data_IF_720796615482
#
_entry.id   IF_720796615482
#
_cell.length_a   1.000
_cell.length_b   1.000
_cell.length_c   1.000
_cell.angle_alpha   90.00
_cell.angle_beta   90.00
_cell.angle_gamma   90.00
#
_symmetry.space_group_name_H-M   'P 1'
#
loop_
_entity.id
_entity.type
_entity.pdbx_description
1 polymer ?
#
# COMPACT_ATOMS: atom_id res chain seq x y z
N UNK A 1 -0.71 40.43 -6.79
CA UNK A 1 -0.65 39.27 -7.43
C UNK A 1 0.21 38.42 -6.91
N UNK A 2 0.05 37.23 -6.55
CA UNK A 2 1.08 36.41 -6.19
C UNK A 2 1.42 35.34 -7.55
N UNK A 3 2.78 35.68 -7.63
CA UNK A 3 3.46 35.13 -8.88
C UNK A 3 3.78 33.93 -8.70
N UNK A 4 3.05 32.79 -9.27
CA UNK A 4 3.35 31.45 -8.49
C UNK A 4 4.92 31.14 -9.08
N UNK A 5 4.89 30.12 -7.90
CA UNK A 5 6.45 29.55 -8.11
C UNK A 5 6.70 29.02 -9.77
N UNK A 6 8.16 28.79 -10.91
CA UNK A 6 7.92 27.64 -11.54
C UNK A 6 7.63 26.46 -11.24
N UNK A 7 7.26 25.71 -12.37
CA UNK A 7 6.87 24.41 -11.73
C UNK A 7 7.52 23.12 -10.98
N UNK A 8 8.91 23.89 -11.70
CA UNK A 8 10.46 23.15 -11.19
C UNK A 8 10.51 23.21 -9.71
N UNK A 9 10.63 24.85 -8.98
CA UNK A 9 10.89 25.07 -7.97
C UNK A 9 9.71 24.85 -7.55
N UNK A 10 8.36 24.13 -7.57
CA UNK A 10 7.33 23.74 -7.23
C UNK A 10 7.36 21.99 -6.78
N UNK A 11 7.86 21.39 -7.69
CA UNK A 11 8.58 19.85 -7.75
C UNK A 11 9.51 19.60 -6.49
N UNK A 12 10.25 20.73 -6.51
CA UNK A 12 11.80 20.20 -5.94
C UNK A 12 11.28 20.45 -4.14
N UNK A 13 10.52 21.84 -3.91
CA UNK A 13 9.95 21.81 -2.47
C UNK A 13 8.88 20.98 -1.89
N UNK A 14 8.55 20.02 -2.98
CA UNK A 14 7.64 18.85 -2.36
C UNK A 14 8.58 18.03 -2.12
N UNK A 15 9.42 17.63 -2.86
CA UNK A 15 10.68 16.30 -2.83
C UNK A 15 11.22 16.59 -1.60
N UNK A 16 11.17 17.58 -1.24
CA UNK A 16 12.18 18.09 0.22
C UNK A 16 11.23 18.11 1.35
N UNK A 17 10.29 18.13 1.34
CA UNK A 17 8.81 18.34 2.32
C UNK A 17 9.02 16.61 2.29
N UNK A 18 8.56 15.75 1.01
CA UNK A 18 8.67 14.29 0.80
C UNK A 18 9.80 13.73 1.50
N UNK A 19 11.15 13.65 1.71
CA UNK A 19 11.90 13.85 1.72
C UNK A 19 12.45 13.37 3.37
N UNK A 20 11.54 14.42 4.21
CA UNK A 20 11.69 14.55 5.70
C UNK A 20 10.39 13.29 6.23
N UNK A 21 9.74 12.84 5.65
CA UNK A 21 8.63 12.24 5.90
C UNK A 21 9.60 10.36 5.86
N UNK A 22 9.34 10.37 7.39
CA UNK A 22 9.32 8.50 7.79
C UNK A 22 9.14 7.92 6.89
N UNK A 23 9.09 6.82 6.10
CA UNK A 23 8.74 5.94 5.61
C UNK A 23 8.24 4.67 6.55
N UNK A 24 8.41 4.50 7.59
CA UNK A 24 8.12 3.83 8.57
C UNK A 24 6.08 3.73 9.36
N UNK A 25 5.75 2.33 8.79
CA UNK A 25 4.15 2.15 8.98
C UNK A 25 4.18 1.83 10.65
N UNK A 26 3.61 2.89 11.11
CA UNK A 26 2.96 2.19 13.00
C UNK A 26 1.57 1.32 12.53
N UNK A 27 1.39 0.46 13.09
CA UNK A 27 -0.02 -0.32 12.94
C UNK A 27 -1.03 0.44 13.35
N UNK A 28 -0.39 1.02 15.04
CA UNK A 28 -1.59 1.87 15.44
C UNK A 28 -1.91 3.04 14.91
N UNK A 29 -1.52 3.67 13.50
CA UNK A 29 -1.77 4.74 12.63
C UNK A 29 -2.80 4.27 11.73
N UNK A 30 -2.70 2.55 11.68
CA UNK A 30 -4.00 2.11 10.56
C UNK A 30 -5.00 2.39 11.19
N UNK A 31 -6.03 2.85 10.03
CA UNK A 31 -7.33 2.69 10.73
C UNK A 31 -8.02 4.41 11.40
N UNK A 32 -7.09 5.00 11.78
CA UNK A 32 -7.17 6.32 12.10
C UNK A 32 -8.12 7.59 11.09
N UNK A 33 -8.79 8.10 11.06
CA UNK A 33 -9.52 8.83 10.03
C UNK A 33 -8.33 10.02 9.74
N UNK A 34 -8.16 10.67 11.50
CA UNK A 34 -7.25 11.75 11.19
C UNK A 34 -5.74 11.37 10.72
N UNK A 35 -5.48 10.42 10.58
CA UNK A 35 -4.09 10.19 9.76
C UNK A 35 -4.06 9.57 8.44
N UNK A 36 -5.46 9.50 8.02
CA UNK A 36 -5.58 8.78 6.88
C UNK A 36 -4.13 9.28 5.53
N UNK A 37 -4.51 10.56 5.59
CA UNK A 37 -3.51 11.77 4.58
C UNK A 37 -2.20 11.38 4.56
N UNK A 38 -1.47 11.38 5.54
CA UNK A 38 -0.24 10.95 6.26
C UNK A 38 0.10 9.79 5.81
N UNK A 39 -0.68 8.69 6.38
CA UNK A 39 -0.60 7.26 5.92
C UNK A 39 -0.36 6.56 4.92
N UNK A 40 -1.39 7.67 3.58
CA UNK A 40 -1.19 7.26 2.39
C UNK A 40 -0.29 7.56 1.60
N UNK A 41 0.61 9.44 2.28
CA UNK A 41 1.40 9.59 1.85
C UNK A 41 2.64 8.42 2.04
N UNK A 42 2.69 8.26 3.58
CA UNK A 42 4.08 6.47 4.12
C UNK A 42 3.84 5.68 2.79
N UNK A 43 2.81 4.95 2.73
CA UNK A 43 2.43 4.33 1.28
C UNK A 43 3.46 4.80 0.36
N UNK A 44 2.88 5.56 -0.14
CA UNK A 44 3.60 5.71 -1.40
C UNK A 44 4.93 6.04 -1.59
N UNK A 45 5.12 6.77 -0.36
CA UNK A 45 7.03 6.97 -0.65
C UNK A 45 8.00 5.68 -0.10
N UNK A 46 6.82 4.23 0.61
CA UNK A 46 7.67 3.44 0.21
C UNK A 46 7.39 2.27 -0.66
N UNK A 47 6.36 2.40 -1.26
CA UNK A 47 6.69 2.03 -2.24
C UNK A 47 7.50 2.56 -3.83
N UNK A 48 7.48 3.67 -3.85
CA UNK A 48 9.14 4.63 -4.71
C UNK A 48 10.44 4.07 -4.02
N UNK A 49 10.35 3.83 -2.99
CA UNK A 49 11.78 3.12 -2.09
C UNK A 49 11.88 1.57 -2.61
N UNK A 50 11.00 0.97 -2.52
CA UNK A 50 10.78 -0.18 -3.11
C UNK A 50 10.94 -0.49 -4.57
N UNK A 51 10.66 0.16 -5.50
CA UNK A 51 10.57 0.61 -6.56
C UNK A 51 12.23 0.86 -7.12
N UNK A 52 12.74 1.98 -6.17
CA UNK A 52 14.16 2.16 -6.83
C UNK A 52 15.30 1.30 -5.81
N UNK A 53 15.01 0.33 -4.99
CA UNK A 53 15.96 -0.65 -4.51
C UNK A 53 15.92 -1.68 -5.84
N UNK A 54 14.90 -2.10 -6.35
CA UNK A 54 14.49 -2.59 -7.15
C UNK A 54 15.36 -2.43 -8.30
N UNK A 55 15.06 -1.06 -9.06
CA UNK A 55 16.12 -0.27 -9.65
C UNK A 55 17.41 -0.67 -9.90
N UNK A 56 18.26 -0.35 -8.84
CA UNK A 56 19.85 -0.62 -8.08
C UNK A 56 19.72 -1.83 -8.14
N UNK A 57 19.18 -3.08 -7.87
CA UNK A 57 19.56 -4.44 -8.17
C UNK A 57 20.23 -5.03 -9.19
N UNK A 58 19.32 -4.16 -10.31
CA UNK A 58 19.30 -4.83 -11.59
C UNK A 58 20.79 -4.30 -12.18
N UNK A 59 21.27 -5.02 -13.22
CA UNK A 59 22.79 -5.34 -13.91
C UNK A 59 22.29 -4.07 -15.00
N UNK A 60 22.83 -3.60 -15.38
CA UNK A 60 22.85 -2.87 -17.17
C UNK A 60 22.51 -3.76 -18.28
N UNK A 61 20.81 -4.01 -18.43
CA UNK A 61 20.96 -5.24 -18.99
C UNK A 61 19.24 -4.87 -19.35
N UNK A 62 17.73 -4.39 -18.59
CA UNK A 62 16.97 -4.07 -19.01
C UNK A 62 16.09 -5.48 -18.71
N UNK A 63 15.45 -5.61 -17.68
CA UNK A 63 14.38 -6.71 -17.19
C UNK A 63 12.54 -5.53 -18.14
N UNK A 64 12.38 -5.69 -18.59
CA UNK A 64 10.90 -4.76 -19.14
C UNK A 64 9.96 -5.38 -17.88
N UNK A 65 9.95 -6.37 -17.14
CA UNK A 65 9.35 -6.49 -15.98
C UNK A 65 8.97 -5.25 -14.83
N UNK A 66 10.43 -4.72 -14.36
CA UNK A 66 10.40 -3.67 -13.71
C UNK A 66 9.49 -2.09 -14.41
N UNK A 67 9.98 -1.82 -15.94
CA UNK A 67 9.24 -1.11 -16.63
C UNK A 67 7.48 -0.90 -16.66
N UNK A 68 7.77 -2.20 -16.51
CA UNK A 68 5.91 -2.61 -16.80
C UNK A 68 5.26 -2.16 -15.49
N UNK A 69 5.91 -3.05 -14.15
CA UNK A 69 5.40 -2.95 -12.86
C UNK A 69 5.35 -1.46 -12.43
N UNK A 70 6.54 -0.58 -12.79
CA UNK A 70 5.99 1.12 -12.72
C UNK A 70 5.08 1.21 -13.25
N UNK A 71 4.72 1.24 -14.67
CA UNK A 71 3.55 1.69 -15.60
C UNK A 71 2.26 1.01 -14.93
N UNK A 72 2.14 -0.27 -14.12
CA UNK A 72 0.79 -0.71 -13.12
C UNK A 72 0.39 -0.29 -12.06
N UNK A 73 1.62 0.43 -10.86
CA UNK A 73 1.75 0.94 -10.00
C UNK A 73 1.71 2.61 -9.92
N UNK A 74 1.80 3.09 -11.17
CA UNK A 74 1.68 4.56 -11.18
C UNK A 74 0.54 5.62 -11.13
N UNK A 75 -0.71 4.62 -11.48
CA UNK A 75 -1.95 4.71 -10.59
C UNK A 75 -1.88 4.72 -9.32
N UNK A 76 -1.45 3.73 -8.59
CA UNK A 76 -1.87 3.77 -7.26
C UNK A 76 -1.01 4.54 -6.78
N UNK A 77 0.55 5.15 -6.97
CA UNK A 77 0.80 6.37 -6.22
C UNK A 77 0.34 7.51 -6.52
N UNK A 78 -0.26 8.04 -7.50
CA UNK A 78 -1.10 9.33 -8.03
C UNK A 78 -1.98 8.94 -7.03
N UNK A 79 -2.93 7.79 -7.11
CA UNK A 79 -4.03 8.14 -6.18
C UNK A 79 -3.70 8.13 -4.54
N UNK A 80 -2.67 7.58 -4.27
CA UNK A 80 -1.97 7.38 -2.65
C UNK A 80 -1.54 9.36 -2.82
N UNK A 81 -0.96 9.61 -2.92
CA UNK A 81 -0.51 11.09 -2.97
C UNK A 81 -1.96 12.03 -2.87
N UNK A 82 -2.50 11.36 -3.60
CA UNK A 82 -3.78 12.58 -3.59
C UNK A 82 -4.82 12.38 -2.64
N UNK A 83 -4.43 11.18 -1.45
CA UNK A 83 -5.47 10.47 -0.78
C UNK A 83 -6.77 10.01 -0.98
N UNK A 84 -7.18 9.79 -2.44
CA UNK A 84 -8.12 9.00 -2.79
C UNK A 84 -8.69 7.90 -3.07
N UNK A 85 -7.59 6.60 -2.54
CA UNK A 85 -7.93 5.76 -2.29
C UNK A 85 -8.99 5.51 -1.04
N UNK A 86 -9.96 4.34 -1.19
CA UNK A 86 -10.83 4.05 -0.06
C UNK A 86 -10.18 3.71 1.19
N UNK A 87 -10.70 3.91 2.08
CA UNK A 87 -10.20 3.77 3.52
C UNK A 87 -9.75 2.00 3.80
N UNK A 88 -11.05 1.58 2.96
CA UNK A 88 -10.91 -0.27 3.36
C UNK A 88 -9.13 -0.42 2.18
N UNK A 89 -9.16 -0.07 1.81
CA UNK A 89 -8.05 -0.60 0.23
C UNK A 89 -6.62 -0.21 0.81
N UNK A 90 -6.89 1.44 1.59
CA UNK A 90 -6.01 2.09 2.07
C UNK A 90 -5.27 1.40 3.61
N UNK A 91 -6.36 0.96 4.19
CA UNK A 91 -6.32 -0.07 5.84
C UNK A 91 -5.29 -0.93 5.23
N UNK A 92 -6.16 -1.99 3.98
CA UNK A 92 -5.38 -3.62 3.73
C UNK A 92 -4.12 -3.29 3.34
N UNK A 93 -4.08 -2.50 2.66
CA UNK A 93 -2.43 -1.88 1.57
C UNK A 93 -1.84 -1.47 2.44
N UNK A 94 -2.00 -0.46 3.45
CA UNK A 94 -1.10 -0.32 5.11
C UNK A 94 -0.32 -1.86 5.31
N UNK A 95 -1.33 -2.39 5.69
CA UNK A 95 -1.09 -3.58 6.31
C UNK A 95 -0.43 -4.54 5.60
N UNK A 96 -0.52 -4.75 4.39
CA UNK A 96 0.32 -5.31 3.57
C UNK A 96 2.08 -5.06 3.44
N UNK A 97 2.06 -3.55 3.68
CA UNK A 97 3.53 -2.86 3.72
C UNK A 97 4.25 -2.86 4.98
N UNK A 98 3.47 -2.88 5.88
CA UNK A 98 4.07 -2.89 7.07
C UNK A 98 4.53 -4.29 7.80
N UNK A 99 3.84 -5.39 7.37
CA UNK A 99 4.62 -6.78 7.34
C UNK A 99 5.57 -7.10 6.64
N UNK A 100 5.46 -6.21 5.14
CA UNK A 100 6.71 -6.00 4.34
C UNK A 100 7.80 -5.64 4.85
N UNK A 101 7.96 -4.41 5.89
CA UNK A 101 8.84 -3.59 6.76
C UNK A 101 9.11 -4.28 7.48
N UNK A 102 8.68 -4.90 8.06
CA UNK A 102 9.31 -5.90 9.21
C UNK A 102 9.26 -7.01 8.74
N UNK A 103 9.39 -7.86 7.23
CA UNK A 103 10.18 -8.63 6.78
C UNK A 103 11.82 -8.15 6.73
N UNK A 104 11.70 -6.96 5.62
CA UNK A 104 13.12 -6.01 5.43
C UNK A 104 14.03 -6.40 6.58
N UNK A 105 13.51 -5.66 7.18
CA UNK A 105 14.05 -5.86 8.42
C UNK A 105 14.68 -6.85 9.21
N UNK A 106 14.03 -7.99 9.85
CA UNK A 106 14.18 -9.01 10.48
C UNK A 106 14.30 -10.23 9.31
N UNK A 107 14.28 -10.73 8.07
CA UNK A 107 14.26 -11.32 7.35
C UNK A 107 13.72 -12.64 8.16
N UNK A 108 12.77 -12.67 8.74
CA UNK A 108 11.59 -13.80 9.21
C UNK A 108 10.58 -14.06 8.03
N UNK A 109 10.44 -15.29 7.93
CA UNK A 109 9.46 -15.43 6.82
C UNK A 109 7.87 -15.63 7.12
N UNK A 110 7.89 -15.74 8.63
CA UNK A 110 6.67 -14.98 9.45
C UNK A 110 6.07 -13.69 8.63
N UNK A 111 6.77 -12.71 8.63
CA UNK A 111 6.45 -11.67 8.16
C UNK A 111 5.72 -11.51 6.68
N UNK A 112 6.77 -12.36 6.40
CA UNK A 112 6.84 -12.13 4.47
C UNK A 112 5.39 -13.23 4.28
N UNK A 113 4.84 -13.98 4.93
CA UNK A 113 3.54 -15.06 5.01
C UNK A 113 2.40 -14.04 5.30
N UNK A 114 2.64 -13.73 6.25
CA UNK A 114 1.41 -12.61 7.32
C UNK A 114 1.37 -10.56 5.62
N UNK A 115 2.44 -10.95 4.69
CA UNK A 115 2.33 -9.82 4.22
C UNK A 115 1.62 -10.05 2.99
N UNK A 116 1.69 -11.33 2.45
CA UNK A 116 0.96 -12.16 1.74
C UNK A 116 -0.60 -12.59 1.75
N UNK A 117 -0.64 -13.36 2.98
CA UNK A 117 -1.73 -13.91 3.62
C UNK A 117 -2.91 -12.11 3.70
N UNK A 118 -2.36 -10.79 4.01
CA UNK A 118 -2.60 -9.32 3.97
C UNK A 118 -3.11 -8.86 2.82
N UNK A 119 -2.27 -9.65 1.56
CA UNK A 119 -2.63 -9.13 0.18
C UNK A 119 -3.65 -10.23 -0.43
N UNK A 120 -4.09 -11.32 -0.02
CA UNK A 120 -5.14 -11.98 -0.31
C UNK A 120 -6.13 -11.22 0.24
N UNK A 121 -6.59 -10.91 1.20
CA UNK A 121 -7.53 -10.34 1.47
C UNK A 121 -7.94 -9.08 0.96
N UNK A 122 -7.12 -8.19 0.76
CA UNK A 122 -6.99 -6.99 -0.44
C UNK A 122 -7.34 -7.49 -1.46
N UNK A 123 -6.98 -8.61 -2.01
CA UNK A 123 -7.37 -8.97 -3.43
C UNK A 123 -8.56 -9.31 -3.83
N UNK A 124 -9.18 -10.04 -2.60
CA UNK A 124 -10.67 -10.47 -2.38
C UNK A 124 -11.76 -9.83 -2.42
N UNK A 125 -11.11 -7.89 -1.91
CA UNK A 125 -12.05 -7.44 -1.55
C UNK A 125 -12.41 -7.24 0.22
N UNK A 126 -11.66 -7.78 0.76
CA UNK A 126 -11.88 -8.15 2.31
C UNK A 126 -10.88 -7.31 2.90
N UNK A 127 -11.00 -6.12 4.39
CA UNK A 127 -10.56 -5.65 4.87
C UNK A 127 -9.28 -6.74 5.45
N UNK A 128 -7.72 -5.67 5.21
CA UNK A 128 -6.95 -6.63 5.83
C UNK A 128 -6.24 -5.84 7.28
N UNK A 129 -6.44 -5.91 8.22
CA UNK A 129 -5.81 -5.39 9.85
C UNK A 129 -4.17 -5.84 10.29
N UNK A 130 -3.45 -5.29 10.43
CA UNK A 130 -2.37 -5.62 11.16
C UNK A 130 -2.73 -6.13 12.91
N UNK A 131 -1.28 -7.50 13.17
CA UNK A 131 -2.24 -8.10 14.26
C UNK A 131 -2.25 -7.10 15.27
N UNK A 132 -2.76 -7.34 16.53
CA UNK A 132 -3.25 -6.43 17.30
C UNK A 132 -3.74 -5.36 17.39
N UNK A 133 -4.08 -4.36 16.33
CA UNK A 133 -4.82 -3.48 15.96
C UNK A 133 -6.18 -4.00 15.18
N UNK A 134 -7.28 -4.04 16.44
CA UNK A 134 -8.06 -3.66 15.86
C UNK A 134 -8.89 -2.30 15.64
N UNK A 135 -10.21 -2.32 14.72
CA UNK A 135 -10.98 -0.99 15.12
C UNK A 135 -11.69 -1.12 16.49
N UNK A 136 -10.68 -0.21 17.15
CA UNK A 136 -11.69 -0.46 18.27
C UNK A 136 -12.84 0.81 18.40
N UNK A 137 -13.70 0.76 18.40
CA UNK A 137 -15.24 1.25 18.57
C UNK A 137 -16.13 0.89 19.02
N UNK A 138 -16.91 1.39 19.72
CA UNK A 138 -18.78 0.58 20.03
C UNK A 138 -19.08 0.48 19.43
N UNK A 139 -18.93 1.62 18.52
CA UNK A 139 -20.02 1.75 16.87
C UNK A 139 -19.71 0.88 16.06
N UNK A 140 -18.01 1.28 15.96
CA UNK A 140 -17.72 0.22 14.77
C UNK A 140 -17.34 -0.75 14.69
N UNK A 141 -17.18 -1.58 15.95
CA UNK A 141 -17.87 -3.31 16.50
C UNK A 141 -18.91 -4.04 16.00
N UNK A 142 -20.46 -2.87 15.48
CA UNK A 142 -21.23 -3.71 14.92
C UNK A 142 -20.96 -3.73 13.29
N UNK A 143 -20.06 -2.61 12.70
CA UNK A 143 -19.69 -3.04 11.39
C UNK A 143 -18.96 -3.97 11.41
N UNK A 144 -17.33 -4.23 12.06
CA UNK A 144 -17.00 -5.47 12.02
C UNK A 144 -17.54 -6.56 12.45
N UNK A 145 -18.38 -6.58 13.17
CA UNK A 145 -19.38 -8.01 13.41
C UNK A 145 -20.22 -8.28 11.95
N UNK A 146 -20.85 -7.11 11.56
CA UNK A 146 -21.38 -7.32 10.00
C UNK A 146 -20.25 -8.10 8.89
N UNK A 147 -19.00 -7.47 9.08
CA UNK A 147 -17.91 -7.69 7.96
C UNK A 147 -17.64 -9.02 8.60
N UNK A 148 -17.60 -9.40 9.50
CA UNK A 148 -16.89 -10.66 9.99
C UNK A 148 -18.05 -11.61 9.86
N UNK A 149 -19.65 -11.43 9.22
CA UNK A 149 -20.73 -11.67 9.24
C UNK A 149 -20.81 -11.98 8.13
N UNK A 150 -20.53 -11.06 7.06
CA UNK A 150 -20.32 -10.57 5.42
C UNK A 150 -19.03 -11.33 4.94
N UNK A 151 -18.23 -11.91 6.02
CA UNK A 151 -17.23 -12.87 5.47
C UNK A 151 -16.50 -14.30 5.40
N UNK A 152 -18.30 -14.80 5.70
CA UNK A 152 -18.25 -16.40 4.92
C UNK A 152 -18.78 -15.50 3.69
N UNK A 153 -18.52 -16.39 2.45
CA UNK A 153 -18.30 -15.95 1.16
C UNK A 153 -20.05 -15.89 1.01
N UNK A 154 -20.48 -14.90 1.03
CA UNK A 154 -22.72 -15.01 1.15
C UNK A 154 -23.01 -13.73 0.42
N UNK A 155 -23.26 -13.90 -0.94
CA UNK A 155 -24.17 -12.65 -1.69
C UNK A 155 -23.49 -11.04 -1.55
N UNK A 156 -22.07 -10.72 -2.17
CA UNK A 156 -22.56 -9.74 -3.00
C UNK A 156 -21.43 -8.49 -2.75
N UNK A 157 -20.62 -8.86 -2.43
CA UNK A 157 -19.13 -8.04 -1.65
C UNK A 157 -18.29 -8.46 -3.41
N UNK A 158 -18.21 -8.01 -4.24
CA UNK A 158 -17.52 -7.85 -5.48
C UNK A 158 -15.80 -7.74 -5.18
N UNK A 159 -15.05 -8.83 -5.78
CA UNK A 159 -13.66 -8.32 -5.18
C UNK A 159 -13.34 -7.45 -6.20
N UNK A 160 -11.90 -7.04 -5.10
CA UNK A 160 -11.36 -5.77 -5.31
C UNK A 160 -10.73 -5.83 -7.17
N UNK A 161 -10.18 -6.96 -7.22
CA UNK A 161 -9.63 -7.03 -8.17
C UNK A 161 -10.98 -7.40 -9.51
N UNK A 162 -11.97 -7.65 -9.24
CA UNK A 162 -13.13 -7.53 -9.98
C UNK A 162 -13.82 -6.06 -10.36
N UNK A 163 -13.31 -5.25 -9.49
CA UNK A 163 -14.29 -4.06 -9.39
C UNK A 163 -14.22 -3.02 -10.46
N UNK A 164 -12.45 -2.63 -11.06
CA UNK A 164 -12.08 -2.09 -11.71
C UNK A 164 -10.73 -2.48 -12.31
N UNK A 165 -10.48 -1.79 -14.03
CA UNK A 165 -9.50 -2.10 -14.37
C UNK A 165 -7.99 -1.80 -13.90
N UNK A 166 -7.89 -0.52 -13.77
CA UNK A 166 -7.04 0.05 -12.46
C UNK A 166 -6.78 -0.32 -11.42
N UNK A 167 -7.94 -0.92 -10.61
CA UNK A 167 -7.25 -1.62 -9.70
C UNK A 167 -7.01 -3.11 -9.46
N UNK A 168 -7.32 -3.75 -10.83
CA UNK A 168 -7.10 -5.06 -10.96
C UNK A 168 -5.11 -4.73 -11.08
N UNK A 169 -5.42 -3.86 -12.17
CA UNK A 169 -3.55 -3.79 -12.74
C UNK A 169 -2.49 -3.73 -11.08
N UNK A 170 -3.34 -2.19 -10.33
CA UNK A 170 -2.03 -1.98 -9.47
C UNK A 170 -2.25 -3.49 -8.19
N UNK A 171 -2.88 -4.01 -8.04
CA UNK A 171 -2.64 -5.14 -7.19
C UNK A 171 -2.24 -6.35 -7.74
N UNK A 172 -2.15 -5.96 -8.83
CA UNK A 172 -1.67 -7.75 -9.54
C UNK A 172 -0.12 -7.18 -9.41
N UNK A 173 0.39 -5.66 -9.90
CA UNK A 173 1.86 -5.76 -9.66
C UNK A 173 2.16 -5.33 -8.09
N UNK A 174 1.63 -4.97 -7.33
CA UNK A 174 2.05 -4.76 -5.81
C UNK A 174 2.35 -6.80 -5.54
N UNK A 175 1.36 -7.51 -6.08
CA UNK A 175 2.05 -9.10 -6.11
C UNK A 175 3.14 -9.86 -6.48
N UNK A 176 3.63 -8.02 -7.72
CA UNK A 176 4.89 -9.18 -8.82
C UNK A 176 6.04 -8.02 -7.28
N UNK A 177 5.97 -7.16 -6.98
CA UNK A 177 7.12 -6.50 -5.74
C UNK A 177 7.09 -7.35 -4.58
N UNK A 178 6.09 -7.83 -4.07
CA UNK A 178 6.11 -8.70 -3.20
C UNK A 178 7.19 -9.92 -3.07
N UNK A 179 6.47 -10.30 -4.66
CA UNK A 179 7.69 -12.26 -5.14
C UNK A 179 9.12 -11.26 -5.17
N UNK A 180 9.31 -10.44 -5.73
CA UNK A 180 10.80 -9.85 -5.63
C UNK A 180 11.34 -9.86 -4.71
N UNK A 181 10.81 -9.12 -3.83
CA UNK A 181 10.78 -9.23 -2.18
C UNK A 181 11.30 -10.10 -1.38
N UNK A 182 10.86 -11.10 -1.48
CA UNK A 182 10.66 -12.59 -1.58
C UNK A 182 11.81 -13.42 -1.64
N UNK A 183 12.09 -13.17 -3.42
CA UNK A 183 13.04 -13.69 -4.27
C UNK A 183 14.75 -13.20 -3.38
N UNK A 184 14.59 -11.82 -2.75
CA UNK A 184 15.94 -10.82 -2.33
C UNK A 184 16.87 -11.59 -1.70
N UNK A 185 17.99 -12.39 -2.16
CA UNK A 185 18.69 -12.72 -1.19
C UNK A 185 19.25 -11.94 -0.27
#
# INVERSE_FOLDING_TARGET
MATEKPRDERIQAVIEEEQKVDTTIDPQEIGKPNGAQLLSLKCNLYLHKLLDTWALEQEEGGNDILKDTKRGIYPLLVSLRKARLPSDQLVSLATVLYHLQQYESTRDKVHMQRSLESYMKLSLGNVAWPIGVTQVGIHERKIQRQDARNNTATAGIVANVMTDEQTRLWITNVKRLLTHMEQRK
#
